data_IF_458411459015
#
_entry.id   IF_458411459015
#
_cell.length_a   1.000
_cell.length_b   1.000
_cell.length_c   1.000
_cell.angle_alpha   90.00
_cell.angle_beta   90.00
_cell.angle_gamma   90.00
#
_symmetry.space_group_name_H-M   'P 1'
#
loop_
_entity.id
_entity.type
_entity.pdbx_description
1 polymer ?
#
# COMPACT_ATOMS: atom_id res chain seq x y z
N UNK A 1 -2.59 -25.48 -12.10
CA UNK A 1 -1.53 -25.48 -12.09
C UNK A 1 -1.40 -25.86 -13.82
N UNK A 2 -2.36 -26.75 -14.08
CA UNK A 2 -1.87 -27.11 -15.65
C UNK A 2 -2.96 -26.16 -16.94
N UNK A 3 -3.60 -25.16 -16.45
CA UNK A 3 -4.32 -24.52 -17.43
C UNK A 3 -3.45 -23.53 -18.67
N UNK A 4 -2.15 -22.92 -18.19
CA UNK A 4 -1.39 -21.83 -18.56
C UNK A 4 0.19 -22.42 -19.70
N UNK A 5 0.21 -23.91 -19.38
CA UNK A 5 1.67 -24.55 -19.41
C UNK A 5 2.15 -24.12 -21.05
N UNK A 6 1.11 -23.78 -22.30
CA UNK A 6 1.56 -23.68 -23.46
C UNK A 6 1.29 -22.17 -23.93
N UNK A 7 1.44 -21.52 -22.63
CA UNK A 7 1.26 -19.87 -22.93
C UNK A 7 3.04 -18.96 -22.31
N UNK A 8 3.93 -18.06 -23.36
CA UNK A 8 4.95 -17.75 -22.97
C UNK A 8 4.98 -16.57 -21.54
N UNK A 9 4.15 -16.88 -20.52
CA UNK A 9 3.98 -16.20 -19.18
C UNK A 9 5.29 -16.33 -18.76
N UNK A 10 6.26 -16.41 -18.26
CA UNK A 10 7.63 -16.42 -18.22
C UNK A 10 7.84 -14.63 -18.20
N UNK A 11 7.90 -14.74 -19.39
CA UNK A 11 8.46 -12.60 -19.77
C UNK A 11 7.79 -11.91 -18.63
N UNK A 12 6.31 -12.12 -18.23
CA UNK A 12 5.59 -11.82 -17.22
C UNK A 12 5.57 -11.54 -15.60
N UNK A 13 5.41 -13.48 -15.63
CA UNK A 13 5.63 -13.97 -14.26
C UNK A 13 7.32 -14.43 -13.54
N UNK A 14 8.22 -13.57 -14.05
CA UNK A 14 9.11 -13.86 -13.48
C UNK A 14 9.57 -13.56 -12.08
N UNK A 15 9.24 -13.67 -10.49
CA UNK A 15 8.98 -13.42 -9.65
C UNK A 15 10.32 -13.94 -9.28
N UNK A 16 11.19 -13.02 -8.92
CA UNK A 16 12.91 -13.64 -8.70
C UNK A 16 12.72 -13.75 -6.81
N UNK A 17 12.20 -14.22 -6.29
CA UNK A 17 12.18 -14.34 -4.79
C UNK A 17 11.18 -16.05 -4.20
N UNK A 18 11.67 -16.27 -3.06
CA UNK A 18 10.67 -17.02 -2.13
C UNK A 18 9.33 -16.31 -2.28
N UNK A 19 8.46 -16.59 -3.25
CA UNK A 19 7.25 -16.40 -2.93
C UNK A 19 6.29 -17.07 -2.05
N UNK A 20 6.64 -18.13 -1.22
CA UNK A 20 6.09 -18.81 -0.46
C UNK A 20 6.19 -18.68 0.61
N UNK A 21 7.48 -17.46 1.42
CA UNK A 21 7.82 -16.82 2.33
C UNK A 21 7.03 -16.05 3.27
N UNK A 22 5.69 -16.54 3.73
CA UNK A 22 4.81 -15.90 4.14
C UNK A 22 4.97 -15.18 5.74
N UNK A 23 6.09 -15.81 6.10
CA UNK A 23 6.97 -15.00 7.32
C UNK A 23 7.01 -13.28 6.97
N UNK A 24 7.11 -12.77 5.56
CA UNK A 24 7.02 -11.25 5.22
C UNK A 24 5.91 -10.69 5.15
N UNK A 25 4.81 -11.52 5.22
CA UNK A 25 3.63 -11.21 4.62
C UNK A 25 2.90 -9.81 5.89
N UNK A 26 3.01 -8.32 5.08
CA UNK A 26 2.59 -7.63 6.57
C UNK A 26 3.58 -6.43 7.21
N UNK A 27 4.98 -7.39 6.80
CA UNK A 27 5.60 -6.61 7.07
C UNK A 27 6.51 -5.38 6.32
N UNK A 28 7.15 -4.47 6.87
CA UNK A 28 7.47 -3.65 5.90
C UNK A 28 8.30 -3.75 4.82
N UNK A 29 8.66 -3.79 3.41
CA UNK A 29 9.60 -3.99 2.58
C UNK A 29 10.73 -3.06 2.98
N UNK A 30 11.92 -3.78 2.07
CA UNK A 30 13.42 -2.51 2.39
C UNK A 30 12.82 -1.00 1.57
N UNK A 31 12.29 -1.41 0.50
CA UNK A 31 12.20 -0.03 0.06
C UNK A 31 11.44 0.59 0.65
N UNK A 32 10.16 0.20 1.52
CA UNK A 32 9.46 1.00 2.43
C UNK A 32 10.25 1.80 3.52
N UNK A 33 11.29 1.15 4.14
CA UNK A 33 12.64 1.28 4.84
C UNK A 33 13.72 2.62 4.46
N UNK A 34 13.92 2.17 3.40
CA UNK A 34 14.74 3.15 2.30
C UNK A 34 13.88 4.48 1.94
N UNK A 35 12.27 4.61 1.76
CA UNK A 35 11.47 5.50 1.41
C UNK A 35 11.55 5.97 3.11
N UNK A 36 11.39 5.49 3.78
CA UNK A 36 10.81 6.31 5.30
C UNK A 36 12.15 7.01 5.72
N UNK A 37 13.39 6.39 5.78
CA UNK A 37 14.82 6.98 6.16
C UNK A 37 14.46 8.15 5.45
N UNK A 38 14.62 8.01 3.57
CA UNK A 38 14.81 9.16 3.19
C UNK A 38 13.79 10.59 3.32
N UNK A 39 12.47 10.04 4.33
CA UNK A 39 11.88 11.22 4.82
C UNK A 39 12.14 11.99 6.09
N UNK A 40 13.15 11.14 6.80
CA UNK A 40 13.19 11.48 7.95
C UNK A 40 14.60 12.47 7.79
N UNK A 41 15.41 11.73 6.62
CA UNK A 41 16.58 13.37 6.46
C UNK A 41 15.89 14.06 5.31
N UNK A 42 15.11 14.18 4.79
CA UNK A 42 14.46 15.33 4.08
C UNK A 42 13.90 16.13 5.47
N UNK A 43 13.34 15.56 6.30
CA UNK A 43 12.30 16.23 7.43
C UNK A 43 13.74 17.03 8.36
N UNK A 44 14.70 16.32 8.86
CA UNK A 44 15.66 16.75 9.52
C UNK A 44 16.46 18.21 8.87
N UNK A 45 16.57 18.26 7.18
CA UNK A 45 17.24 18.98 6.32
C UNK A 45 16.36 20.36 6.18
N UNK A 46 14.83 19.99 6.52
CA UNK A 46 13.53 21.31 6.12
C UNK A 46 13.83 21.64 7.99
N UNK A 47 13.66 20.98 8.82
CA UNK A 47 13.34 21.59 10.17
C UNK A 47 14.45 21.78 11.45
N UNK A 48 15.46 21.44 10.98
CA UNK A 48 16.74 21.43 12.37
C UNK A 48 17.39 22.40 12.45
N UNK A 49 16.73 23.70 11.41
CA UNK A 49 17.01 25.02 11.99
C UNK A 49 16.40 25.77 12.59
N UNK A 50 15.11 25.42 12.67
CA UNK A 50 14.00 26.02 13.15
C UNK A 50 14.17 25.53 14.67
N UNK A 51 14.57 23.90 15.00
CA UNK A 51 14.10 23.24 15.94
C UNK A 51 15.15 23.92 17.12
N UNK A 52 16.18 24.19 16.70
CA UNK A 52 17.57 24.91 17.33
C UNK A 52 18.00 24.08 17.88
N UNK A 53 19.48 24.48 18.48
CA UNK A 53 20.24 23.13 19.56
C UNK A 53 19.53 22.68 20.55
N UNK A 54 18.75 23.30 21.31
CA UNK A 54 17.99 22.82 22.39
C UNK A 54 17.35 21.55 22.33
N UNK A 55 16.37 21.85 20.85
CA UNK A 55 15.47 20.44 20.60
C UNK A 55 16.25 19.11 20.82
N UNK A 56 17.44 19.08 20.48
CA UNK A 56 17.80 17.55 20.70
C UNK A 56 18.70 17.36 21.82
N UNK A 57 18.45 18.39 22.95
CA UNK A 57 19.07 17.99 24.27
C UNK A 57 17.55 17.95 25.66
N UNK A 58 16.58 18.68 25.08
CA UNK A 58 15.35 18.54 25.80
C UNK A 58 14.33 17.78 25.25
N UNK A 59 14.39 16.44 26.43
CA UNK A 59 14.01 15.23 25.80
C UNK A 59 12.52 15.00 25.39
N UNK A 60 11.98 16.23 24.85
CA UNK A 60 10.58 16.51 24.78
C UNK A 60 10.29 15.90 23.06
N UNK A 61 10.97 15.33 22.46
CA UNK A 61 11.03 14.53 21.18
C UNK A 61 10.37 13.21 21.65
N UNK A 62 8.80 13.22 21.36
CA UNK A 62 8.00 11.66 21.09
C UNK A 62 7.96 11.57 19.86
N UNK A 63 8.28 9.96 19.47
CA UNK A 63 8.32 9.17 18.12
C UNK A 63 6.83 8.02 18.50
N UNK A 64 6.34 7.82 17.92
CA UNK A 64 5.17 7.26 18.46
C UNK A 64 4.15 6.50 17.22
N UNK A 65 4.14 5.16 17.46
CA UNK A 65 3.50 4.35 16.26
C UNK A 65 2.52 3.20 17.29
N UNK A 66 1.90 2.94 16.36
CA UNK A 66 0.93 1.99 16.17
C UNK A 66 1.32 0.51 16.53
N UNK A 67 0.79 -0.22 17.31
CA UNK A 67 1.21 -2.22 17.74
C UNK A 67 1.22 -2.73 16.33
N UNK A 68 1.34 -1.93 14.92
CA UNK A 68 1.47 -2.78 13.69
C UNK A 68 2.82 -2.50 13.25
N UNK A 69 3.84 -4.20 13.22
CA UNK A 69 5.29 -4.24 12.79
C UNK A 69 5.72 -3.48 11.89
N UNK A 70 4.84 -3.24 10.61
CA UNK A 70 5.00 -2.08 9.39
C UNK A 70 4.94 -0.99 10.21
N UNK A 71 4.28 -0.29 10.95
CA UNK A 71 4.04 1.25 11.45
C UNK A 71 5.81 0.98 12.42
N UNK A 72 5.94 0.43 13.17
CA UNK A 72 6.63 0.73 14.10
C UNK A 72 7.87 0.64 13.23
N UNK A 73 7.98 -0.35 12.61
CA UNK A 73 9.53 -0.30 11.96
C UNK A 73 9.08 0.60 10.63
N UNK A 74 8.21 1.36 10.08
CA UNK A 74 7.92 2.76 9.54
C UNK A 74 8.89 3.92 10.59
N UNK A 75 8.36 4.09 11.73
CA UNK A 75 8.95 4.86 12.87
C UNK A 75 10.62 4.55 12.72
N UNK A 76 10.68 3.55 12.90
CA UNK A 76 12.31 3.25 13.55
C UNK A 76 13.09 3.90 12.37
N UNK A 77 12.74 3.14 10.77
CA UNK A 77 13.09 3.83 9.81
C UNK A 77 13.29 5.34 9.99
N UNK A 78 12.31 6.08 9.95
CA UNK A 78 12.45 7.49 9.69
C UNK A 78 12.85 8.30 10.86
N UNK A 79 13.29 7.25 11.99
CA UNK A 79 13.94 8.54 13.21
C UNK A 79 15.66 7.99 13.08
N UNK A 80 15.82 6.73 12.15
CA UNK A 80 17.53 6.65 11.83
C UNK A 80 17.50 7.47 10.65
N UNK A 81 16.79 7.81 9.80
CA UNK A 81 17.08 8.96 8.88
C UNK A 81 16.87 10.42 9.12
N UNK A 82 16.63 10.61 10.28
CA UNK A 82 16.27 11.93 10.59
C UNK A 82 17.84 12.28 11.84
N UNK A 83 17.98 11.62 12.08
CA UNK A 83 19.33 11.48 13.42
C UNK A 83 20.20 10.77 12.60
N UNK A 84 20.51 10.30 11.52
CA UNK A 84 21.77 9.77 10.82
C UNK A 84 23.20 11.15 10.94
N UNK A 85 24.04 10.30 11.01
CA UNK A 85 25.40 11.06 11.40
C UNK A 85 25.21 11.29 12.98
N UNK A 86 24.50 11.59 13.95
CA UNK A 86 23.84 11.98 14.88
C UNK A 86 24.10 10.85 15.61
N UNK A 87 25.24 11.33 17.15
CA UNK A 87 25.23 10.08 18.20
C UNK A 87 24.32 9.54 18.75
N UNK A 88 25.07 8.38 18.74
CA UNK A 88 23.94 6.92 19.05
C UNK A 88 22.93 7.21 20.17
N UNK A 89 23.78 7.62 21.12
CA UNK A 89 23.25 8.43 22.46
C UNK A 89 21.72 9.48 22.67
N UNK A 90 21.80 10.62 21.30
CA UNK A 90 21.26 10.86 21.44
C UNK A 90 20.00 10.74 20.24
N UNK A 91 19.41 9.31 19.94
CA UNK A 91 18.57 9.28 19.08
C UNK A 91 17.70 8.22 20.09
N UNK A 92 16.05 8.93 19.77
CA UNK A 92 15.25 8.88 21.06
C UNK A 92 14.34 7.63 20.56
N UNK A 93 13.91 7.07 21.98
CA UNK A 93 13.18 6.06 21.88
C UNK A 93 11.96 6.28 21.20
N UNK A 94 11.99 5.01 20.39
CA UNK A 94 10.03 5.51 20.14
C UNK A 94 9.14 4.76 20.87
N UNK A 95 7.92 5.41 21.19
CA UNK A 95 7.15 4.41 22.07
C UNK A 95 6.18 4.22 21.05
N UNK A 96 5.87 2.43 21.32
CA UNK A 96 4.65 1.84 20.60
C UNK A 96 3.57 1.33 21.24
N UNK A 97 2.48 2.43 20.99
CA UNK A 97 1.06 1.87 21.69
C UNK A 97 0.67 0.49 21.39
N UNK A 98 -0.26 -0.04 22.15
CA UNK A 98 -1.03 -1.07 22.07
C UNK A 98 -2.34 -1.37 21.18
N UNK A 99 -2.42 -2.63 20.37
CA UNK A 99 -3.57 -2.45 19.79
C UNK A 99 -5.05 -2.34 20.38
N UNK A 100 -4.70 -2.93 21.62
CA UNK A 100 -5.88 -3.07 22.53
C UNK A 100 -7.32 -1.76 22.65
N UNK A 101 -5.99 -1.16 23.07
CA UNK A 101 -6.31 0.52 23.68
C UNK A 101 -5.92 1.63 22.83
N UNK A 102 -5.47 1.30 21.76
CA UNK A 102 -4.72 2.09 20.76
C UNK A 102 -6.12 3.76 20.15
N UNK A 103 -6.25 4.65 20.82
CA UNK A 103 -7.19 5.34 20.93
C UNK A 103 -6.55 6.70 19.91
N UNK A 104 -5.70 6.61 19.53
CA UNK A 104 -4.99 7.74 18.66
C UNK A 104 -5.28 7.09 17.69
N UNK A 105 -4.29 5.90 16.92
CA UNK A 105 -3.89 5.74 15.96
C UNK A 105 -4.84 4.68 15.16
N UNK A 106 -5.84 3.70 16.57
CA UNK A 106 -6.78 2.81 16.02
C UNK A 106 -7.63 3.19 15.99
N UNK A 107 -8.36 4.01 16.22
CA UNK A 107 -10.02 4.63 16.90
C UNK A 107 -10.52 3.80 16.45
N UNK A 108 -10.82 3.35 14.80
CA UNK A 108 -11.46 3.30 14.26
C UNK A 108 -11.77 1.56 14.28
N UNK A 109 -10.99 1.03 14.75
CA UNK A 109 -11.02 -0.45 15.45
C UNK A 109 -11.93 -0.59 16.82
N UNK A 110 -11.82 0.83 17.27
CA UNK A 110 -12.51 0.84 18.81
C UNK A 110 -14.21 0.89 18.59
N UNK A 111 -14.33 1.52 17.18
CA UNK A 111 -15.88 2.38 17.55
C UNK A 111 -16.71 0.67 16.93
N UNK A 112 -17.69 0.17 17.37
CA UNK A 112 -18.46 -1.21 17.23
C UNK A 112 -19.30 -0.68 16.05
N UNK A 113 -19.89 0.43 16.01
CA UNK A 113 -20.74 1.15 14.83
C UNK A 113 -20.33 0.92 13.55
N UNK A 114 -18.71 1.93 13.68
CA UNK A 114 -18.04 1.79 12.27
C UNK A 114 -17.62 0.49 11.75
N UNK A 115 -16.97 -0.47 12.57
CA UNK A 115 -16.74 -1.75 12.17
C UNK A 115 -17.24 -2.40 11.70
N UNK A 116 -19.07 -2.28 12.00
CA UNK A 116 -20.10 -2.86 12.12
C UNK A 116 -20.68 -2.75 10.62
N UNK A 117 -20.64 -1.28 10.60
CA UNK A 117 -21.00 -0.84 8.95
C UNK A 117 -20.13 -1.05 8.10
N UNK A 118 -18.49 -1.13 8.00
CA UNK A 118 -18.07 -1.76 7.18
C UNK A 118 -17.69 -3.16 6.60
N UNK A 119 -18.53 -4.14 7.62
CA UNK A 119 -18.67 -5.61 7.35
C UNK A 119 -19.92 -5.80 6.33
N UNK A 120 -20.85 -4.94 6.69
CA UNK A 120 -22.17 -5.15 6.22
C UNK A 120 -22.21 -3.72 4.62
N UNK A 121 -21.13 -3.24 4.47
CA UNK A 121 -21.18 -1.99 3.54
C UNK A 121 -21.11 -2.57 2.33
N UNK A 122 -22.52 -3.03 1.39
CA UNK A 122 -22.19 -3.66 0.00
C UNK A 122 -22.08 -2.43 -1.23
N UNK A 123 -22.06 -0.97 -0.96
CA UNK A 123 -21.98 -0.39 -1.49
C UNK A 123 -21.17 -0.30 -2.35
N UNK A 124 -19.70 -0.17 -1.70
CA UNK A 124 -18.62 -0.30 -2.53
C UNK A 124 -18.16 -1.02 -3.39
N UNK A 125 -19.00 -2.15 -3.34
CA UNK A 125 -18.92 -3.84 -3.84
C UNK A 125 -20.16 -3.61 -5.58
N UNK A 126 -21.08 -3.06 -5.23
CA UNK A 126 -21.87 -2.83 -6.01
C UNK A 126 -21.29 -1.45 -7.02
N UNK A 127 -20.69 -0.62 -6.62
CA UNK A 127 -19.87 0.43 -7.26
C UNK A 127 -18.67 -0.15 -8.26
N UNK A 128 -18.12 -0.99 -7.65
CA UNK A 128 -16.89 -1.69 -8.09
C UNK A 128 -17.46 -2.51 -9.15
N UNK A 129 -18.58 -2.97 -9.02
CA UNK A 129 -19.34 -4.50 -9.83
C UNK A 129 -19.14 -3.48 -11.24
N UNK A 130 -20.34 -2.20 -11.46
CA UNK A 130 -20.79 -1.24 -12.17
C UNK A 130 -19.38 -0.83 -12.94
N UNK A 131 -18.56 0.39 -12.13
CA UNK A 131 -17.12 -0.11 -12.54
C UNK A 131 -16.91 -1.52 -13.50
N UNK A 132 -16.63 -2.39 -13.28
CA UNK A 132 -15.64 -3.04 -13.77
C UNK A 132 -16.30 -3.70 -15.14
N UNK A 133 -18.03 -3.41 -15.21
CA UNK A 133 -18.78 -3.46 -16.54
C UNK A 133 -18.58 -2.47 -17.42
N UNK A 134 -17.94 -1.49 -16.78
CA UNK A 134 -17.91 0.00 -18.30
C UNK A 134 -16.99 -0.77 -18.93
N UNK A 135 -17.38 -0.08 -20.38
CA UNK A 135 -16.67 -0.50 -21.74
C UNK A 135 -15.38 -0.66 -21.73
N UNK A 136 -14.64 1.06 -20.93
CA UNK A 136 -12.99 1.11 -21.08
C UNK A 136 -12.72 -0.12 -20.24
N UNK A 137 -12.94 -0.61 -18.84
CA UNK A 137 -12.17 -1.78 -18.54
C UNK A 137 -12.50 -2.98 -19.13
N UNK A 138 -13.97 -3.42 -19.77
CA UNK A 138 -14.26 -4.58 -20.65
C UNK A 138 -13.15 -4.20 -21.69
N UNK A 139 -12.55 -3.14 -22.53
CA UNK A 139 -11.40 -2.63 -23.36
C UNK A 139 -10.22 -2.85 -23.14
N UNK A 140 -9.59 -2.72 -21.87
CA UNK A 140 -8.56 -2.84 -21.46
C UNK A 140 -8.45 -4.31 -21.40
N UNK A 141 -9.29 -5.58 -20.53
CA UNK A 141 -9.61 -6.63 -20.42
C UNK A 141 -9.15 -7.12 -21.18
N UNK A 142 -9.49 -7.19 -22.42
CA UNK A 142 -9.71 -7.32 -23.91
C UNK A 142 -8.34 -7.30 -24.61
N UNK A 143 -8.05 -6.30 -24.40
CA UNK A 143 -6.03 -6.29 -24.93
C UNK A 143 -4.93 -7.03 -23.76
N UNK A 144 -5.34 -6.87 -22.62
CA UNK A 144 -3.88 -7.37 -21.76
C UNK A 144 -4.70 -9.38 -22.17
N UNK A 145 -6.04 -9.90 -22.40
CA UNK A 145 -5.84 -10.87 -23.15
C UNK A 145 -4.95 -11.40 -24.08
N UNK A 146 -5.05 -10.12 -24.94
CA UNK A 146 -4.56 -10.40 -26.58
C UNK A 146 -3.08 -10.39 -26.52
N UNK A 147 -2.23 -9.42 -25.04
CA UNK A 147 -0.86 -9.12 -25.11
C UNK A 147 -0.62 -11.04 -24.09
N UNK A 148 -1.33 -11.45 -23.57
CA UNK A 148 -1.18 -12.71 -23.32
C UNK A 148 -1.75 -13.66 -24.08
N UNK A 149 -1.95 -13.74 -25.04
CA UNK A 149 -2.06 -14.32 -26.13
C UNK A 149 -3.28 -15.57 -25.63
N UNK A 150 -4.44 -15.40 -24.66
CA UNK A 150 -4.68 -15.83 -23.85
C UNK A 150 -6.66 -15.98 -25.17
N UNK A 151 -7.22 -17.07 -25.08
CA UNK A 151 -8.33 -17.85 -25.97
C UNK A 151 -9.18 -17.73 -25.41
N UNK A 152 -10.33 -18.09 -25.51
CA UNK A 152 -12.50 -17.61 -24.96
C UNK A 152 -12.46 -18.18 -23.98
N UNK A 153 -11.21 -19.37 -23.54
CA UNK A 153 -11.62 -20.41 -22.38
C UNK A 153 -10.51 -20.25 -21.42
N UNK A 154 -9.40 -19.47 -21.70
CA UNK A 154 -8.62 -18.99 -20.41
C UNK A 154 -8.60 -17.68 -20.32
N UNK A 155 -9.29 -16.66 -21.01
CA UNK A 155 -9.38 -15.12 -20.89
C UNK A 155 -9.48 -15.06 -19.52
N UNK A 156 -8.70 -13.73 -18.94
CA UNK A 156 -9.31 -13.24 -17.67
C UNK A 156 -9.97 -12.57 -17.69
N UNK A 157 -10.74 -12.46 -16.39
CA UNK A 157 -11.95 -11.70 -16.39
C UNK A 157 -11.16 -10.24 -15.76
N UNK A 158 -12.68 -9.47 -15.93
CA UNK A 158 -11.33 -7.82 -15.45
C UNK A 158 -11.08 -7.79 -13.93
N UNK A 159 -11.91 -8.64 -12.93
CA UNK A 159 -11.29 -8.99 -11.51
C UNK A 159 -9.83 -9.66 -11.52
N UNK A 160 -9.77 -10.64 -12.29
CA UNK A 160 -8.21 -11.15 -12.35
C UNK A 160 -7.43 -9.88 -13.08
N UNK A 161 -7.59 -8.85 -14.09
CA UNK A 161 -6.86 -7.79 -14.66
C UNK A 161 -6.69 -6.75 -13.27
N UNK A 162 -7.37 -6.67 -12.26
CA UNK A 162 -7.32 -6.10 -11.20
C UNK A 162 -6.17 -6.63 -10.49
N UNK A 163 -6.78 -8.14 -10.48
CA UNK A 163 -5.35 -8.24 -9.25
C UNK A 163 -3.91 -8.67 -9.65
N UNK A 164 -3.85 -8.31 -11.53
CA UNK A 164 -2.36 -8.31 -12.12
C UNK A 164 -2.07 -6.88 -12.11
N UNK A 165 -3.51 -6.00 -11.53
CA UNK A 165 -2.73 -4.33 -11.29
C UNK A 165 -2.03 -4.40 -10.07
N UNK A 166 -2.57 -4.67 -9.27
CA UNK A 166 -2.01 -5.23 -7.71
C UNK A 166 -0.82 -5.90 -7.40
N UNK A 167 -0.82 -7.37 -8.24
CA UNK A 167 0.02 -7.82 -8.06
C UNK A 167 1.24 -6.88 -9.13
N UNK A 168 1.12 -6.33 -10.14
CA UNK A 168 2.55 -4.91 -10.57
C UNK A 168 2.85 -3.64 -9.49
N UNK A 169 2.17 -3.86 -8.55
CA UNK A 169 2.32 -2.66 -7.89
C UNK A 169 3.56 -2.66 -6.75
N UNK A 170 2.87 -4.43 -6.06
CA UNK A 170 3.80 -5.10 -4.99
C UNK A 170 4.83 -6.02 -5.47
N UNK A 171 4.74 -6.00 -6.58
CA UNK A 171 6.47 -6.34 -7.79
C UNK A 171 7.06 -5.49 -7.85
N UNK A 172 6.75 -4.54 -8.14
CA UNK A 172 7.45 -2.65 -8.26
C UNK A 172 8.12 -2.73 -6.81
N UNK A 173 7.21 -2.26 -5.75
CA UNK A 173 7.59 -2.08 -4.21
C UNK A 173 8.33 -3.43 -3.87
N UNK A 174 9.08 -4.41 -4.23
CA UNK A 174 9.29 -5.74 -3.63
C UNK A 174 10.58 -5.60 -4.27
N UNK A 175 10.54 -5.85 -5.55
CA UNK A 175 11.81 -6.53 -6.33
C UNK A 175 12.02 -4.65 -6.93
N UNK A 176 11.88 -3.65 -6.87
CA UNK A 176 12.26 -2.47 -7.87
C UNK A 176 12.24 -2.61 -9.10
N UNK A 177 11.23 -3.12 -9.53
CA UNK A 177 11.21 -3.71 -11.05
C UNK A 177 10.57 -2.14 -11.88
N UNK A 178 11.69 -2.09 -13.11
CA UNK A 178 10.59 -0.82 -13.82
C UNK A 178 9.62 -1.54 -14.34
N UNK A 179 8.23 -0.44 -14.54
CA UNK A 179 7.30 -0.37 -15.25
C UNK A 179 7.44 -1.16 -16.26
N UNK A 180 8.05 -0.97 -17.33
CA UNK A 180 8.17 -2.05 -18.35
C UNK A 180 8.25 -3.14 -18.35
N UNK A 181 8.82 -4.14 -17.33
CA UNK A 181 8.97 -5.53 -17.02
C UNK A 181 8.10 -5.80 -16.43
N UNK A 182 8.21 -7.59 -16.40
CA UNK A 182 7.25 -8.27 -15.73
C UNK A 182 5.78 -7.74 -15.98
N UNK A 183 4.96 -8.08 -14.78
CA UNK A 183 3.72 -8.06 -15.25
C UNK A 183 3.24 -6.24 -15.20
N UNK A 184 4.32 -5.84 -14.90
CA UNK A 184 3.33 -4.14 -15.16
C UNK A 184 3.56 -3.77 -16.68
N UNK A 185 4.41 -4.26 -17.23
CA UNK A 185 4.42 -4.27 -18.67
C UNK A 185 3.40 -4.57 -19.33
N UNK A 186 2.12 -5.60 -18.61
CA UNK A 186 0.81 -5.48 -19.70
C UNK A 186 -0.16 -3.56 -19.50
N UNK A 187 0.30 -3.38 -18.38
CA UNK A 187 -0.56 -1.98 -18.35
C UNK A 187 0.13 -0.81 -19.35
N UNK A 188 -0.82 0.07 -19.74
CA UNK A 188 -0.49 1.20 -20.41
C UNK A 188 -1.11 2.42 -19.49
N UNK A 189 -0.82 3.74 -19.64
CA UNK A 189 -1.19 4.75 -19.20
C UNK A 189 -2.92 4.30 -18.65
N UNK A 190 -3.42 4.83 -19.72
CA UNK A 190 -4.88 4.68 -19.72
C UNK A 190 -5.13 3.39 -18.63
N UNK A 191 -4.89 2.51 -18.86
CA UNK A 191 -5.16 0.87 -18.27
C UNK A 191 -4.65 1.27 -16.78
N UNK A 192 -3.73 2.20 -16.26
CA UNK A 192 -3.05 2.44 -15.40
C UNK A 192 -3.85 3.27 -14.23
N UNK A 193 -4.27 4.12 -15.21
CA UNK A 193 -4.92 5.85 -14.72
C UNK A 193 -6.82 4.80 -13.88
N UNK A 194 -7.04 4.05 -15.10
CA UNK A 194 -8.53 3.23 -15.08
C UNK A 194 -8.96 2.31 -13.29
N UNK A 195 -7.41 1.85 -13.16
CA UNK A 195 -7.68 0.58 -12.34
C UNK A 195 -6.73 1.61 -10.90
N UNK A 196 -6.28 3.01 -11.07
CA UNK A 196 -5.77 3.55 -9.87
C UNK A 196 -7.67 3.89 -9.09
N UNK A 197 -8.08 4.76 -10.25
CA UNK A 197 -9.17 5.09 -9.60
C UNK A 197 -10.69 4.33 -9.17
N UNK A 198 -9.99 3.21 -9.38
CA UNK A 198 -10.91 1.67 -8.93
C UNK A 198 -10.68 1.56 -7.41
N UNK A 199 -9.19 1.64 -7.36
CA UNK A 199 -8.44 1.54 -5.88
C UNK A 199 -8.90 2.49 -5.25
N UNK A 200 -9.37 4.10 -5.79
CA UNK A 200 -9.70 5.27 -5.14
C UNK A 200 -11.07 5.06 -4.96
N UNK A 201 -12.23 4.41 -5.51
CA UNK A 201 -13.44 4.05 -4.99
C UNK A 201 -13.25 3.38 -3.82
N UNK A 202 -12.38 2.80 -3.87
CA UNK A 202 -12.46 1.82 -2.47
C UNK A 202 -12.17 2.43 -1.20
N UNK A 203 -11.14 3.39 -1.87
CA UNK A 203 -10.55 4.57 -0.55
C UNK A 203 -11.99 5.14 0.12
N UNK A 204 -12.65 5.60 -1.08
CA UNK A 204 -13.94 6.86 -1.24
C UNK A 204 -15.00 6.32 -0.28
N UNK A 205 -15.55 5.12 -0.52
CA UNK A 205 -16.63 4.82 -0.14
C UNK A 205 -15.79 3.85 1.26
N UNK A 206 -14.92 3.26 1.79
CA UNK A 206 -14.49 2.57 2.81
C UNK A 206 -13.97 3.55 4.08
N UNK A 207 -13.39 4.63 3.22
CA UNK A 207 -12.56 5.18 4.10
C UNK A 207 -12.67 7.41 4.40
N UNK A 208 -13.47 7.51 3.47
CA UNK A 208 -13.58 8.82 3.04
C UNK A 208 -14.78 9.46 3.52
N UNK A 209 -15.57 10.56 2.69
CA UNK A 209 -16.22 11.25 3.26
C UNK A 209 -17.59 10.49 2.61
N UNK A 210 -17.94 9.57 2.01
CA UNK A 210 -18.82 8.90 1.88
C UNK A 210 -20.16 8.41 2.50
N UNK A 211 -19.58 8.59 4.47
CA UNK A 211 -20.55 7.79 5.24
C UNK A 211 -20.06 8.65 5.86
N UNK A 212 -21.06 9.52 6.93
CA UNK A 212 -20.77 10.24 7.98
C UNK A 212 -19.96 9.90 8.99
N UNK A 213 -20.57 8.51 9.42
CA UNK A 213 -19.74 8.27 10.45
C UNK A 213 -18.18 7.63 9.97
N UNK A 214 -17.88 7.87 9.05
CA UNK A 214 -16.51 8.06 8.60
C UNK A 214 -15.73 9.07 9.24
N UNK A 215 -16.36 10.63 9.24
CA UNK A 215 -15.87 11.42 9.42
C UNK A 215 -15.84 11.55 11.00
N UNK A 216 -17.32 11.09 11.37
CA UNK A 216 -17.35 11.16 12.87
C UNK A 216 -16.52 10.59 13.76
N UNK A 217 -15.85 9.25 13.47
CA UNK A 217 -14.61 8.30 13.72
C UNK A 217 -13.52 9.32 13.74
N UNK A 218 -13.34 10.06 13.39
CA UNK A 218 -11.74 10.55 13.08
C UNK A 218 -11.54 11.88 13.94
N UNK A 219 -12.47 12.12 14.54
CA UNK A 219 -13.11 13.35 15.46
C UNK A 219 -13.16 12.96 17.23
#
# INVERSE_FOLDING_TARGET
VTKFSNYNLKKYFNFTGNLTDFSQQQTLSETGRDELHSIGQRYWVRFSKRMGKDFLKNSSLRFESSCKSRSSDSMKAFIMGMFEGQDSTKIPYGKITTCAVDTIYRFFKLCTRYTNLHKCLSEFKLEEQKFLNRKIIINITGEINQKLELNKENSLTPLDIKTLYILCAYNRVVTRADLNDGVCSLFNEESLEAFEYLLDMKHYYQTTNSHELNLDVSC
#
